data_IF_123672423422
#
_entry.id   IF_123672423422
#
_cell.length_a   1.000
_cell.length_b   1.000
_cell.length_c   1.000
_cell.angle_alpha   90.00
_cell.angle_beta   90.00
_cell.angle_gamma   90.00
#
_symmetry.space_group_name_H-M   'P 1'
#
loop_
_entity.id
_entity.type
_entity.pdbx_description
1 polymer ?
#
# COMPACT_ATOMS: atom_id res chain seq x y z
N UNK A 1 -7.62 20.77 2.05
CA UNK A 1 -6.02 20.53 2.99
C UNK A 1 -5.06 21.97 2.60
N UNK A 2 -6.04 23.08 2.93
CA UNK A 2 -5.01 24.52 2.48
C UNK A 2 -4.99 24.93 3.88
N UNK A 3 -3.72 25.00 4.42
CA UNK A 3 -3.55 26.56 5.72
C UNK A 3 -2.14 25.54 6.65
N UNK A 4 -1.92 26.23 7.66
CA UNK A 4 -0.91 26.24 8.54
C UNK A 4 -0.24 24.21 8.55
N UNK A 5 -1.39 23.93 9.51
CA UNK A 5 -1.45 22.15 9.21
C UNK A 5 -1.19 21.47 7.95
N UNK A 6 -1.13 21.97 6.32
CA UNK A 6 -0.93 20.98 5.60
C UNK A 6 0.91 21.37 5.76
N UNK A 7 1.20 22.55 5.96
CA UNK A 7 2.88 22.85 5.86
C UNK A 7 3.60 21.67 6.90
N UNK A 8 2.87 22.09 8.42
CA UNK A 8 3.40 21.12 9.42
C UNK A 8 3.31 19.34 8.93
N UNK A 9 2.24 19.03 8.50
CA UNK A 9 2.41 17.92 7.79
C UNK A 9 3.39 17.73 6.86
N UNK A 10 3.71 18.50 5.76
CA UNK A 10 4.73 18.69 5.34
C UNK A 10 5.92 18.21 5.62
N UNK A 11 6.92 18.94 6.80
CA UNK A 11 7.41 19.37 7.47
C UNK A 11 7.76 17.96 8.28
N UNK A 12 6.72 17.36 8.58
CA UNK A 12 6.38 16.30 9.00
C UNK A 12 7.05 14.94 8.50
N UNK A 13 6.23 15.08 7.45
CA UNK A 13 6.52 13.90 6.34
C UNK A 13 8.28 13.95 6.11
N UNK A 14 8.77 14.97 5.71
CA UNK A 14 9.83 15.33 5.67
C UNK A 14 11.39 14.75 6.33
N UNK A 15 10.23 15.47 7.86
CA UNK A 15 11.66 14.60 8.72
C UNK A 15 11.37 13.82 9.02
N UNK A 16 10.63 13.01 9.07
CA UNK A 16 10.45 11.43 9.56
C UNK A 16 10.90 10.75 8.30
N UNK A 17 10.66 10.87 7.19
CA UNK A 17 11.15 10.44 5.90
C UNK A 17 12.38 10.63 6.13
N UNK A 18 13.25 11.38 6.22
CA UNK A 18 14.75 11.19 5.99
C UNK A 18 15.13 11.01 7.13
N UNK A 19 14.94 10.67 8.41
CA UNK A 19 15.12 10.10 9.59
C UNK A 19 15.14 8.47 9.56
N UNK A 20 13.58 7.84 9.18
CA UNK A 20 13.73 6.60 8.64
C UNK A 20 14.59 6.15 7.12
N UNK A 21 15.24 6.96 6.66
CA UNK A 21 15.63 6.49 5.35
C UNK A 21 17.09 6.51 5.85
N UNK A 22 17.34 7.19 6.53
CA UNK A 22 18.89 7.17 7.23
C UNK A 22 19.21 5.85 8.26
N UNK A 23 18.31 5.53 9.04
CA UNK A 23 17.62 4.83 9.98
C UNK A 23 18.25 3.16 9.12
N UNK A 24 16.89 2.80 8.16
CA UNK A 24 17.05 1.60 7.21
C UNK A 24 17.86 1.70 5.86
N UNK A 25 19.03 2.53 6.06
CA UNK A 25 20.28 2.54 4.92
C UNK A 25 21.24 0.96 5.44
N UNK A 26 21.36 0.56 6.13
CA UNK A 26 22.10 -0.54 6.75
C UNK A 26 20.87 -1.70 6.12
N UNK A 27 20.02 -2.32 6.19
CA UNK A 27 18.62 -3.06 5.80
C UNK A 27 18.64 -2.73 4.50
N UNK A 28 18.01 -2.23 3.92
CA UNK A 28 18.18 -1.76 2.49
C UNK A 28 19.34 -2.28 1.66
N UNK A 29 20.79 -2.06 2.44
CA UNK A 29 21.59 -2.60 2.17
C UNK A 29 21.85 -4.12 1.65
N UNK A 30 21.22 -5.01 3.13
CA UNK A 30 21.15 -6.42 3.11
C UNK A 30 19.76 -6.52 2.41
N UNK A 31 18.94 -5.64 2.08
CA UNK A 31 17.77 -6.24 0.81
C UNK A 31 18.17 -6.43 -0.32
N UNK A 32 18.70 -5.52 -0.72
CA UNK A 32 19.26 -5.03 -1.87
C UNK A 32 19.65 -6.80 -2.65
N UNK A 33 20.90 -6.85 -1.61
CA UNK A 33 21.76 -8.03 -1.62
C UNK A 33 20.71 -9.39 -1.98
N UNK A 34 19.72 -9.81 -0.86
CA UNK A 34 18.92 -10.36 -0.92
C UNK A 34 18.17 -10.86 -2.16
N UNK A 35 17.67 -9.79 -2.74
CA UNK A 35 16.61 -9.45 -4.03
C UNK A 35 17.83 -9.57 -5.11
N UNK A 36 18.90 -9.40 -5.25
CA UNK A 36 19.77 -10.04 -6.42
C UNK A 36 20.53 -11.18 -5.98
N UNK A 37 20.79 -11.80 -5.51
CA UNK A 37 20.90 -13.13 -5.00
C UNK A 37 19.49 -14.39 -5.36
N UNK A 38 18.50 -13.61 -5.07
CA UNK A 38 16.74 -14.54 -5.09
C UNK A 38 16.19 -14.42 -6.38
N UNK A 39 16.73 -13.47 -7.19
CA UNK A 39 16.18 -13.45 -8.86
C UNK A 39 17.01 -12.31 -9.53
N UNK A 40 16.72 -12.67 -11.01
CA UNK A 40 17.65 -11.42 -11.95
C UNK A 40 17.22 -10.52 -12.37
N UNK A 41 17.91 -9.26 -12.16
CA UNK A 41 17.30 -7.96 -12.50
C UNK A 41 17.77 -7.11 -11.12
N UNK A 42 16.82 -5.66 -11.71
CA UNK A 42 17.66 -4.88 -10.73
C UNK A 42 16.62 -5.00 -9.45
N UNK A 43 17.26 -4.65 -8.38
CA UNK A 43 16.65 -4.73 -7.14
C UNK A 43 15.63 -3.73 -6.52
N UNK A 44 15.33 -2.58 -7.39
CA UNK A 44 13.96 -1.81 -7.34
C UNK A 44 13.13 -1.24 -8.80
N UNK A 45 12.08 -2.10 -8.08
CA UNK A 45 11.13 -2.08 -9.45
C UNK A 45 10.40 -0.49 -9.15
N UNK A 46 10.27 0.04 -10.58
CA UNK A 46 9.90 1.07 -11.23
C UNK A 46 7.74 1.12 -11.40
N UNK A 47 6.87 2.03 -11.10
CA UNK A 47 5.69 1.62 -11.63
C UNK A 47 5.37 3.32 -11.69
N UNK A 48 4.40 3.07 -12.86
CA UNK A 48 3.92 4.54 -13.03
C UNK A 48 2.43 4.51 -11.77
N UNK A 49 2.26 5.28 -11.47
CA UNK A 49 1.10 5.89 -10.31
C UNK A 49 0.84 6.90 -10.68
N UNK A 50 -0.48 7.31 -10.41
CA UNK A 50 -1.35 8.43 -10.46
C UNK A 50 -1.33 8.95 -8.65
N UNK A 51 -1.29 10.72 -8.94
CA UNK A 51 -0.87 11.37 -7.42
C UNK A 51 -1.63 12.17 -7.44
N UNK A 52 -1.75 13.41 -6.59
CA UNK A 52 -1.91 14.32 -6.34
C UNK A 52 -2.51 15.38 -7.48
N UNK A 53 -4.08 15.55 -7.57
CA UNK A 53 -4.70 16.20 -8.83
C UNK A 53 -4.38 15.64 -10.55
N UNK A 54 -4.28 13.71 -9.78
CA UNK A 54 -3.88 13.14 -11.59
C UNK A 54 -2.75 13.29 -11.82
N UNK A 55 -1.90 14.12 -11.37
CA UNK A 55 -0.45 13.61 -11.44
C UNK A 55 0.10 12.48 -11.58
N UNK A 56 0.96 11.67 -12.73
CA UNK A 56 1.75 10.77 -12.71
C UNK A 56 2.96 10.93 -12.20
N UNK A 57 3.25 10.18 -11.46
CA UNK A 57 4.88 10.19 -10.98
C UNK A 57 5.38 8.32 -11.11
N UNK A 58 6.73 8.08 -10.91
CA UNK A 58 7.38 6.89 -10.67
C UNK A 58 7.48 6.51 -9.07
N UNK A 59 6.42 5.36 -8.55
CA UNK A 59 6.79 5.05 -7.62
C UNK A 59 8.07 3.88 -7.35
N UNK A 60 8.71 3.94 -6.63
CA UNK A 60 9.88 2.73 -5.82
C UNK A 60 9.62 2.51 -4.86
N UNK A 61 9.64 1.01 -5.52
CA UNK A 61 9.77 0.13 -4.31
C UNK A 61 10.60 -1.33 -4.35
N UNK A 62 10.98 -2.04 -3.57
CA UNK A 62 11.99 -3.05 -3.68
C UNK A 62 11.42 -3.92 -4.58
N UNK A 63 12.02 -4.94 -5.65
CA UNK A 63 11.15 -6.00 -6.18
C UNK A 63 11.16 -7.24 -5.59
N UNK A 64 9.75 -7.41 -5.88
CA UNK A 64 9.38 -8.57 -4.77
C UNK A 64 8.50 -9.91 -5.51
N UNK A 65 8.68 -9.56 -7.21
CA UNK A 65 8.57 -10.74 -8.27
C UNK A 65 9.33 -10.73 -8.87
N UNK A 66 9.76 -11.85 -10.13
CA UNK A 66 10.15 -12.05 -11.17
C UNK A 66 10.20 -10.81 -11.84
N UNK A 67 11.44 -10.89 -12.94
CA UNK A 67 11.62 -9.80 -13.90
C UNK A 67 10.24 -9.87 -14.80
N UNK A 68 9.98 -11.31 -15.07
CA UNK A 68 8.27 -11.45 -16.23
C UNK A 68 7.39 -11.55 -15.76
N UNK A 69 7.12 -10.87 -14.52
CA UNK A 69 6.03 -10.94 -13.88
C UNK A 69 4.75 -10.30 -14.79
N UNK A 70 4.89 -9.25 -15.29
CA UNK A 70 3.65 -9.00 -15.96
C UNK A 70 3.43 -9.60 -17.11
N UNK A 71 4.45 -9.94 -17.80
CA UNK A 71 4.00 -11.18 -19.05
C UNK A 71 3.74 -12.18 -18.51
N UNK A 72 3.61 -13.11 -17.71
CA UNK A 72 3.19 -13.31 -16.77
C UNK A 72 1.45 -13.44 -16.19
N UNK A 73 1.45 -12.37 -16.04
CA UNK A 73 0.18 -11.47 -15.62
C UNK A 73 -1.16 -12.15 -16.59
N UNK A 74 -1.17 -12.04 -17.47
CA UNK A 74 -2.16 -12.83 -18.90
C UNK A 74 -2.66 -13.98 -18.53
N UNK A 75 -1.79 -14.97 -18.69
CA UNK A 75 -1.59 -16.27 -18.10
C UNK A 75 -2.56 -16.81 -16.59
N UNK A 76 -3.03 -15.72 -15.64
CA UNK A 76 -2.94 -15.70 -14.45
C UNK A 76 -3.69 -15.16 -14.31
N UNK A 77 -5.05 -14.43 -14.97
CA UNK A 77 -6.06 -13.55 -15.13
C UNK A 77 -6.74 -14.26 -14.47
N UNK A 78 -7.27 -15.81 -15.09
CA UNK A 78 -8.24 -15.83 -13.84
C UNK A 78 -8.24 -16.75 -12.58
N UNK A 79 -7.13 -16.75 -12.10
CA UNK A 79 -6.73 -16.32 -10.48
C UNK A 79 -7.13 -15.02 -9.78
N UNK A 80 -7.47 -13.97 -10.62
CA UNK A 80 -7.83 -12.36 -10.08
C UNK A 80 -8.79 -12.52 -8.80
N UNK A 81 -8.80 -12.81 -8.06
CA UNK A 81 -10.23 -12.22 -6.98
C UNK A 81 -10.25 -10.81 -6.73
N UNK A 82 -9.61 -9.86 -6.95
CA UNK A 82 -9.61 -8.39 -6.91
C UNK A 82 -10.60 -7.48 -7.84
N UNK A 83 -11.31 -8.29 -8.37
CA UNK A 83 -11.88 -7.47 -9.71
C UNK A 83 -11.38 -6.86 -10.61
N UNK A 84 -11.53 -6.05 -11.20
CA UNK A 84 -11.48 -4.86 -12.36
C UNK A 84 -10.37 -4.02 -12.23
N UNK A 85 -10.83 -3.55 -10.50
CA UNK A 85 -9.95 -2.40 -10.44
C UNK A 85 -8.66 -2.90 -9.69
N UNK A 86 -8.38 -4.34 -9.48
CA UNK A 86 -7.35 -4.89 -8.38
C UNK A 86 -7.17 -6.32 -8.99
N UNK A 87 -5.33 -6.42 -9.23
CA UNK A 87 -4.99 -7.28 -9.04
C UNK A 87 -4.38 -7.94 -7.97
N UNK A 88 -5.22 -9.06 -7.34
CA UNK A 88 -4.83 -10.02 -6.31
C UNK A 88 -5.48 -11.19 -7.06
N UNK A 89 -3.74 -11.90 -6.35
CA UNK A 89 -3.99 -13.51 -6.82
C UNK A 89 -3.12 -14.23 -5.44
N UNK A 90 -4.55 -14.83 -4.69
CA UNK A 90 -3.76 -15.61 -3.92
C UNK A 90 -2.64 -16.44 -4.37
N UNK A 91 -1.33 -16.71 -3.26
CA UNK A 91 -0.20 -17.47 -3.26
C UNK A 91 0.59 -17.09 -5.05
N UNK A 92 0.47 -16.07 -5.21
CA UNK A 92 1.08 -15.14 -6.75
C UNK A 92 1.84 -15.96 -6.96
N UNK A 93 2.18 -16.86 -8.42
CA UNK A 93 3.50 -17.29 -8.27
C UNK A 93 4.78 -16.37 -9.14
N UNK A 94 4.39 -15.23 -9.27
CA UNK A 94 5.08 -14.60 -9.87
C UNK A 94 5.73 -13.71 -8.22
N UNK A 95 5.49 -14.28 -7.15
CA UNK A 95 6.14 -13.72 -6.07
C UNK A 95 7.32 -14.14 -5.88
N UNK A 96 8.68 -13.56 -5.82
CA UNK A 96 9.90 -14.63 -5.66
C UNK A 96 9.79 -14.71 -3.92
N UNK A 97 11.01 -16.03 -3.34
CA UNK A 97 10.84 -16.24 -2.28
C UNK A 97 11.18 -14.77 -1.09
N UNK A 98 12.43 -14.12 -1.06
CA UNK A 98 12.44 -12.52 -1.25
C UNK A 98 11.46 -12.32 -0.75
N UNK A 99 10.70 -11.67 -2.12
CA UNK A 99 9.98 -11.22 -2.26
C UNK A 99 8.52 -11.50 -1.34
N UNK A 100 8.28 -12.55 -0.78
CA UNK A 100 7.25 -12.95 0.04
C UNK A 100 7.52 -12.38 1.33
N UNK A 101 8.74 -12.57 1.90
CA UNK A 101 8.88 -12.19 3.13
C UNK A 101 8.36 -10.14 2.98
N UNK A 102 9.43 -9.83 2.19
CA UNK A 102 9.41 -8.20 1.90
C UNK A 102 7.98 -7.95 2.10
N UNK A 103 7.17 -8.26 1.18
CA UNK A 103 5.37 -7.91 1.21
C UNK A 103 4.99 -8.52 2.13
N UNK A 104 5.40 -9.47 3.13
CA UNK A 104 4.89 -10.06 4.79
C UNK A 104 5.19 -8.72 5.75
N UNK A 105 5.96 -7.81 5.56
CA UNK A 105 6.52 -6.91 6.67
C UNK A 105 6.50 -5.69 5.65
N UNK A 106 5.96 -5.78 4.14
CA UNK A 106 5.64 -4.76 4.17
C UNK A 106 7.23 -3.63 3.74
N UNK A 107 8.11 -4.38 3.74
CA UNK A 107 9.82 -3.88 3.80
C UNK A 107 9.97 -3.63 2.10
N UNK A 108 9.11 -4.00 1.30
CA UNK A 108 9.63 -3.28 -0.14
C UNK A 108 8.71 -2.38 -0.71
N UNK A 109 8.06 -1.63 0.24
CA UNK A 109 7.89 -0.01 0.55
C UNK A 109 8.32 0.68 0.69
N UNK A 110 10.00 0.50 1.50
CA UNK A 110 11.13 1.22 1.77
C UNK A 110 11.24 2.21 1.08
N UNK A 111 11.52 1.84 -0.38
CA UNK A 111 12.20 2.84 -1.40
C UNK A 111 10.69 4.22 -1.56
N UNK A 112 9.93 3.86 -0.88
CA UNK A 112 8.76 4.99 -1.56
C UNK A 112 8.93 6.50 -0.51
N UNK A 113 10.15 6.22 0.83
CA UNK A 113 10.22 7.29 1.56
C UNK A 113 11.30 7.93 0.87
N UNK A 114 11.35 7.86 -0.37
CA UNK A 114 11.90 8.63 -1.35
C UNK A 114 11.24 9.50 -2.53
N UNK A 115 10.12 8.64 -2.90
CA UNK A 115 9.15 9.60 -3.59
C UNK A 115 8.68 11.06 -2.32
N UNK A 116 8.50 10.12 -1.32
CA UNK A 116 7.83 11.31 0.02
C UNK A 116 8.92 12.49 -0.08
N UNK A 117 10.28 12.20 -0.06
CA UNK A 117 11.62 12.96 -0.28
C UNK A 117 11.14 14.42 -1.22
N UNK A 118 10.66 13.66 -2.56
CA UNK A 118 10.62 14.40 -4.08
C UNK A 118 9.24 15.33 -3.30
N UNK A 119 8.11 14.60 -3.05
CA UNK A 119 7.00 15.40 -2.75
C UNK A 119 5.92 14.94 -3.82
N UNK A 120 6.39 13.96 -4.20
CA UNK A 120 5.05 13.29 -5.00
C UNK A 120 4.16 12.58 -4.16
N UNK A 121 4.78 12.22 -2.98
CA UNK A 121 4.11 11.13 -1.59
C UNK A 121 4.34 11.59 -0.50
N UNK A 122 3.34 11.25 0.39
CA UNK A 122 3.28 11.67 2.20
C UNK A 122 3.39 10.20 2.95
N UNK A 123 3.91 10.58 3.49
CA UNK A 123 3.97 8.96 4.81
C UNK A 123 2.38 8.21 4.88
N UNK A 124 1.56 9.57 5.56
CA UNK A 124 -0.03 8.80 5.55
C UNK A 124 -0.84 9.64 4.08
N UNK A 125 -1.57 9.07 3.57
CA UNK A 125 -2.57 9.31 2.67
C UNK A 125 -3.17 8.01 1.46
N UNK A 126 -4.22 8.66 0.83
CA UNK A 126 -4.81 7.36 -0.10
C UNK A 126 -3.53 6.52 -0.49
N UNK A 127 -3.78 5.40 -1.12
CA UNK A 127 -3.05 4.65 -1.59
C UNK A 127 -2.93 4.66 -3.33
N UNK A 128 -1.51 5.19 -3.74
CA UNK A 128 -1.97 5.15 -5.51
C UNK A 128 -1.94 4.15 -6.44
N UNK A 129 -2.59 4.42 -7.17
CA UNK A 129 -3.29 3.32 -7.93
C UNK A 129 -2.41 3.42 -9.54
N UNK A 130 -2.53 2.63 -10.43
CA UNK A 130 -2.27 2.88 -12.11
C UNK A 130 -2.92 3.68 -12.82
N UNK A 131 -2.52 4.65 -13.95
CA UNK A 131 -2.80 5.13 -14.66
C UNK A 131 -4.19 4.29 -15.29
N UNK A 132 -4.33 3.10 -14.99
CA UNK A 132 -5.16 2.30 -16.02
C UNK A 132 -6.43 2.10 -15.27
N UNK A 133 -6.20 1.74 -13.83
CA UNK A 133 -7.23 1.79 -12.44
C UNK A 133 -7.64 2.54 -12.16
N UNK A 134 -6.86 4.18 -12.26
CA UNK A 134 -7.46 5.54 -12.80
C UNK A 134 -8.42 5.92 -13.53
N UNK A 135 -7.84 5.35 -14.95
CA UNK A 135 -9.00 5.62 -16.03
C UNK A 135 -10.28 5.02 -15.32
N UNK A 136 -10.47 3.96 -15.02
CA UNK A 136 -11.69 2.88 -14.24
C UNK A 136 -12.38 4.12 -13.41
N UNK A 137 -11.95 5.57 -13.06
CA UNK A 137 -12.69 5.45 -11.58
C UNK A 137 -13.94 6.56 -11.95
N UNK A 138 -14.82 6.26 -11.33
CA UNK A 138 -16.30 7.08 -10.96
C UNK A 138 -15.27 8.80 -10.08
N UNK A 139 -16.62 9.77 -10.52
CA UNK A 139 -16.73 10.89 -10.07
C UNK A 139 -15.82 10.98 -8.28
N UNK A 140 -16.81 10.17 -8.38
CA UNK A 140 -16.59 10.18 -6.50
C UNK A 140 -15.39 9.53 -6.32
N UNK A 141 -15.15 8.48 -6.93
CA UNK A 141 -13.71 7.51 -6.56
C UNK A 141 -12.40 8.88 -6.71
N UNK A 142 -12.74 9.46 -8.04
CA UNK A 142 -11.56 10.85 -8.52
C UNK A 142 -11.70 11.57 -6.85
N UNK A 143 -12.26 11.49 -6.25
CA UNK A 143 -11.96 12.74 -4.72
C UNK A 143 -11.05 12.06 -4.21
N UNK A 144 -10.07 10.64 -4.31
CA UNK A 144 -9.17 9.97 -3.73
C UNK A 144 -8.08 11.36 -3.97
N UNK A 145 -8.01 11.61 -5.59
CA UNK A 145 -6.75 12.37 -5.99
C UNK A 145 -6.81 13.56 -5.36
N UNK A 146 -7.40 14.02 -4.30
CA UNK A 146 -7.94 15.83 -3.79
C UNK A 146 -6.55 15.30 -2.82
N UNK A 147 -5.68 14.33 -2.37
CA UNK A 147 -4.53 14.33 -1.38
C UNK A 147 -3.55 13.79 -2.02
N UNK A 148 -2.42 13.88 -1.36
CA UNK A 148 -1.31 13.26 -2.05
C UNK A 148 -1.27 11.88 -1.51
N UNK A 149 -0.81 11.13 -2.19
CA UNK A 149 -0.83 9.95 -2.18
C UNK A 149 -0.36 9.36 -0.88
N UNK A 150 -0.31 8.43 -0.17
CA UNK A 150 0.45 7.61 0.85
C UNK A 150 1.32 6.62 0.83
N UNK A 151 2.35 6.31 2.04
CA UNK A 151 3.16 4.31 1.83
C UNK A 151 2.18 3.77 2.74
N UNK A 152 1.53 4.72 3.86
CA UNK A 152 0.18 3.99 4.49
C UNK A 152 -0.97 4.69 4.62
N UNK A 153 -1.82 4.28 4.75
CA UNK A 153 -3.42 4.72 4.72
C UNK A 153 -4.55 4.09 5.64
N UNK A 154 -5.32 4.60 5.60
CA UNK A 154 -6.37 4.80 6.88
C UNK A 154 -7.21 3.41 6.41
N UNK A 155 -7.41 2.70 5.28
CA UNK A 155 -7.55 1.24 4.92
C UNK A 155 -6.56 0.62 4.76
N UNK A 156 -5.22 0.69 4.72
CA UNK A 156 -4.42 -0.17 4.93
C UNK A 156 -4.09 -0.78 6.52
N UNK A 157 -4.20 0.39 7.55
CA UNK A 157 -4.27 -0.44 8.94
C UNK A 157 -5.66 -1.12 9.41
N UNK A 158 -6.87 -0.68 8.87
CA UNK A 158 -8.24 -0.94 9.11
C UNK A 158 -9.09 -1.77 8.42
N UNK A 159 -8.60 -2.15 7.11
CA UNK A 159 -9.52 -2.65 6.44
C UNK A 159 -8.48 -3.75 5.33
N UNK A 160 -7.23 -3.62 5.70
CA UNK A 160 -6.22 -4.46 4.91
C UNK A 160 -7.00 -6.15 4.04
N UNK A 161 -7.71 -6.70 4.78
CA UNK A 161 -7.77 -7.90 4.97
C UNK A 161 -9.21 -7.90 4.16
N UNK A 162 -10.29 -6.68 3.87
CA UNK A 162 -10.97 -6.57 2.84
C UNK A 162 -10.69 -6.63 1.43
N UNK A 163 -11.30 -7.67 0.55
CA UNK A 163 -10.91 -7.54 -0.90
C UNK A 163 -11.83 -6.42 -1.58
N UNK A 164 -12.46 -5.98 -0.96
CA UNK A 164 -13.83 -5.06 -2.14
C UNK A 164 -12.66 -3.57 -2.37
N UNK A 165 -12.53 -3.05 -3.51
CA UNK A 165 -12.23 -2.23 -3.65
C UNK A 165 -12.90 -0.61 -3.18
N UNK A 166 -14.41 -0.91 -2.77
CA UNK A 166 -15.81 -0.27 -2.49
C UNK A 166 -14.92 0.50 -0.96
N UNK A 167 -14.78 -0.70 -0.58
CA UNK A 167 -13.98 -0.25 0.74
C UNK A 167 -12.70 0.19 1.13
N UNK A 168 -11.78 0.18 0.71
CA UNK A 168 -10.74 0.67 0.32
C UNK A 168 -11.09 2.45 0.09
N UNK A 169 -11.72 2.36 -0.67
CA UNK A 169 -12.30 4.01 -1.49
C UNK A 169 -12.92 4.81 -0.26
N UNK A 170 -14.01 4.03 0.07
CA UNK A 170 -14.55 4.50 1.28
C UNK A 170 -13.54 5.14 2.55
N UNK A 171 -12.92 4.24 2.86
CA UNK A 171 -11.68 4.62 4.30
C UNK A 171 -10.99 6.02 3.44
N UNK A 172 -10.12 5.81 2.11
CA UNK A 172 -9.69 6.66 1.66
C UNK A 172 -10.62 7.98 1.52
N UNK A 173 -11.36 8.14 1.41
CA UNK A 173 -12.66 9.36 1.29
C UNK A 173 -12.69 9.83 2.83
N UNK A 174 -13.03 8.94 3.66
CA UNK A 174 -13.23 8.94 5.65
C UNK A 174 -11.78 9.61 5.59
N UNK A 175 -10.10 9.68 5.59
CA UNK A 175 -9.57 9.90 5.83
C UNK A 175 -9.15 11.23 5.15
N UNK A 176 -9.57 11.45 3.72
CA UNK A 176 -9.77 13.05 3.31
C UNK A 176 -10.67 13.81 4.03
N UNK A 177 -11.80 13.76 4.77
CA UNK A 177 -13.14 14.41 4.72
C UNK A 177 -12.28 14.81 6.09
N UNK A 178 -12.18 13.77 7.22
CA UNK A 178 -11.69 13.66 8.59
C UNK A 178 -10.01 14.05 9.13
N UNK A 179 -9.35 14.61 7.72
CA UNK A 179 -8.06 14.62 8.15
C UNK A 179 -7.54 15.73 8.80
N UNK A 180 -6.60 15.29 9.97
CA UNK A 180 -6.17 15.65 11.08
C UNK A 180 -4.73 15.52 11.45
N UNK A 181 -3.74 16.15 11.81
CA UNK A 181 -1.97 15.53 12.66
C UNK A 181 -2.12 14.50 12.95
N UNK A 182 -3.30 14.35 14.09
CA UNK A 182 -4.10 13.44 14.86
C UNK A 182 -4.41 12.20 14.51
N UNK A 183 -5.00 12.40 13.30
CA UNK A 183 -5.25 10.86 12.62
C UNK A 183 -4.10 10.73 11.48
N UNK A 184 -2.98 11.36 11.41
CA UNK A 184 -2.19 10.72 10.65
C UNK A 184 -1.03 10.03 11.40
N UNK A 185 -0.77 10.62 12.75
CA UNK A 185 -0.24 9.71 14.07
C UNK A 185 -0.99 8.56 14.49
N UNK A 186 -2.39 8.65 14.47
CA UNK A 186 -2.82 7.33 14.81
C UNK A 186 -2.41 6.22 14.08
N UNK A 187 -2.57 6.77 12.82
CA UNK A 187 -2.20 5.68 11.20
C UNK A 187 -0.98 5.13 11.62
N UNK A 188 0.06 5.95 11.51
CA UNK A 188 1.44 5.51 11.34
C UNK A 188 1.55 5.11 12.54
N UNK A 189 0.76 4.82 14.18
CA UNK A 189 1.69 4.22 15.31
C UNK A 189 0.41 2.58 15.00
N UNK A 190 -0.77 2.34 14.43
CA UNK A 190 -1.26 1.24 13.94
C UNK A 190 -0.58 0.63 12.79
N UNK A 191 0.21 1.56 11.67
CA UNK A 191 0.93 0.90 10.67
C UNK A 191 2.03 0.36 11.46
N UNK A 192 3.06 0.56 12.55
CA UNK A 192 3.59 -0.18 13.13
C UNK A 192 3.26 -1.57 13.51
N UNK A 193 1.82 -1.85 14.11
CA UNK A 193 1.62 -3.39 14.41
C UNK A 193 1.65 -3.91 13.43
N UNK A 194 0.58 -3.44 12.53
CA UNK A 194 0.49 -3.75 10.96
C UNK A 194 2.01 -4.83 10.44
N UNK A 195 3.26 -3.78 10.39
CA UNK A 195 4.10 -3.95 10.21
C UNK A 195 5.26 -5.08 10.96
N UNK A 196 4.67 -5.16 12.09
CA UNK A 196 5.64 -5.75 13.37
C UNK A 196 4.49 -7.20 12.94
N UNK A 197 3.07 -7.24 13.13
CA UNK A 197 2.08 -8.23 13.23
C UNK A 197 2.71 -9.38 12.00
N UNK A 198 3.15 -9.34 10.76
CA UNK A 198 3.38 -9.39 9.32
C UNK A 198 2.25 -10.35 9.17
N UNK A 199 1.16 -9.80 8.96
CA UNK A 199 0.11 -9.80 8.38
C UNK A 199 0.30 -10.11 7.02
N UNK A 200 0.00 -11.09 6.54
CA UNK A 200 0.60 -11.33 4.67
C UNK A 200 -0.58 -10.76 4.32
N UNK A 201 -0.34 -9.71 2.94
CA UNK A 201 -1.11 -9.35 2.34
C UNK A 201 -1.95 -10.21 1.44
N UNK A 202 -1.79 -11.49 1.63
CA UNK A 202 -2.33 -12.40 0.85
C UNK A 202 -4.30 -12.32 1.03
N UNK A 203 -4.79 -11.99 0.03
CA UNK A 203 -5.98 -11.59 0.31
C UNK A 203 -7.11 -13.24 1.00
N UNK A 204 -7.78 -12.85 1.93
CA UNK A 204 -8.61 -13.83 2.44
C UNK A 204 -9.49 -14.60 0.73
N UNK A 205 -9.55 -15.78 0.48
CA UNK A 205 -10.00 -16.55 -0.71
C UNK A 205 -12.29 -16.27 -0.57
N UNK A 206 -12.78 -16.39 -1.44
CA UNK A 206 -14.08 -16.35 -1.48
C UNK A 206 -14.36 -17.81 -0.13
N UNK A 207 -13.42 -18.58 0.06
CA UNK A 207 -14.32 -19.81 0.70
C UNK A 207 -13.87 -19.26 2.20
N UNK A 208 -12.37 -18.46 2.47
CA UNK A 208 -12.61 -17.70 3.76
C UNK A 208 -13.66 -16.74 4.60
N UNK A 209 -13.52 -16.19 3.39
CA UNK A 209 -15.06 -14.92 3.25
C UNK A 209 -15.93 -15.43 4.12
N UNK A 210 -16.49 -17.16 3.44
CA UNK A 210 -17.77 -17.57 2.95
C UNK A 210 -17.64 -18.24 4.82
N UNK A 211 -16.65 -18.37 5.17
CA UNK A 211 -16.74 -19.83 6.44
C UNK A 211 -16.46 -18.42 7.54
N UNK A 212 -16.10 -17.39 7.34
CA UNK A 212 -15.50 -16.03 8.20
C UNK A 212 -17.45 -15.56 8.67
N UNK A 213 -18.14 -15.34 7.34
CA UNK A 213 -19.75 -15.34 7.73
C UNK A 213 -20.76 -16.44 8.40
N UNK A 214 -19.96 -17.33 8.08
CA UNK A 214 -21.01 -18.78 8.79
C UNK A 214 -20.82 -18.64 10.34
N UNK A 215 -19.64 -17.76 10.83
CA UNK A 215 -19.23 -17.86 12.49
C UNK A 215 -20.57 -17.23 13.27
N UNK A 216 -21.50 -17.58 13.83
CA UNK A 216 -22.21 -16.84 14.57
C UNK A 216 -21.34 -15.06 15.38
N UNK A 217 -21.87 -14.26 14.75
CA UNK A 217 -21.24 -13.33 15.80
C UNK A 217 -21.32 -13.23 17.21
N UNK A 218 -20.47 -13.46 17.93
CA UNK A 218 -20.66 -13.83 19.59
C UNK A 218 -21.17 -12.71 20.17
N UNK A 219 -22.29 -12.90 20.76
CA UNK A 219 -22.60 -12.11 21.58
C UNK A 219 -22.31 -11.38 22.39
N UNK A 220 -21.51 -10.48 22.57
CA UNK A 220 -20.36 -9.85 23.75
C UNK A 220 -21.61 -9.60 24.86
N UNK A 221 -21.60 -9.70 25.42
CA UNK A 221 -22.71 -9.87 26.78
C UNK A 221 -22.81 -8.70 27.34
N UNK A 222 -24.90 -8.09 27.06
CA UNK A 222 -24.59 -7.60 28.32
C UNK A 222 -24.20 -8.33 29.65
N UNK A 223 -23.51 -7.52 30.84
CA UNK A 223 -23.61 -7.83 32.14
C UNK A 223 -22.84 -6.90 32.82
#
# INVERSE_FOLDING_TARGET
MLGVNSHLKRAGDLILSFVLGIATLPLTAVLTLLIKLDSDGPAIFRARRVGFKGREFTLYKFRSMYADAEQRLADLAHLNVGGPHLIKIPNDPRVTRVGRFLRKYSLDELPQLWNVLKGEMSLVGPRPQSPSEVALYTEHQRRRLAALPGITGLWQVSARDDPRFEVWVAKDLEYIDNWSLWLDFKILLQTIGVVLGGKDAAPKTASDLAEENKKPRGTDGAG
#
